data_IF_247837906820
#
_entry.id   IF_247837906820
#
_cell.length_a   1.000
_cell.length_b   1.000
_cell.length_c   1.000
_cell.angle_alpha   90.00
_cell.angle_beta   90.00
_cell.angle_gamma   90.00
#
_symmetry.space_group_name_H-M   'P 1'
#
loop_
_entity.id
_entity.type
_entity.pdbx_description
1 polymer ?
#
# COMPACT_ATOMS: atom_id res chain seq x y z
N UNK A 1 4.33 -5.52 2.86
CA UNK A 1 3.72 -5.77 1.52
C UNK A 1 4.66 -6.86 1.04
N UNK A 2 4.66 -7.93 0.12
CA UNK A 2 5.71 -8.55 -0.44
C UNK A 2 6.71 -7.98 -1.36
N UNK A 3 8.10 -8.24 -0.20
CA UNK A 3 9.69 -7.77 -0.88
C UNK A 3 9.27 -6.99 -2.28
N UNK A 4 9.66 -5.86 -2.54
CA UNK A 4 9.83 -5.49 -3.46
C UNK A 4 8.55 -4.31 -4.15
N UNK A 5 7.32 -4.47 -3.74
CA UNK A 5 6.61 -4.09 -4.06
C UNK A 5 5.07 -3.38 -3.17
N UNK A 6 5.83 -2.41 -2.48
CA UNK A 6 5.19 -1.46 -1.69
C UNK A 6 4.62 -0.67 -2.69
N UNK A 7 6.02 0.30 -3.00
CA UNK A 7 5.36 1.52 -4.56
C UNK A 7 4.06 0.93 -5.57
N UNK A 8 4.62 -0.33 -5.74
CA UNK A 8 3.55 -1.14 -6.85
C UNK A 8 2.28 -1.20 -6.43
N UNK A 9 1.83 -1.25 -4.74
CA UNK A 9 0.69 -1.38 -3.51
C UNK A 9 0.36 -0.27 -4.28
N UNK A 10 1.15 1.22 -3.52
CA UNK A 10 0.37 2.40 -3.17
C UNK A 10 -0.10 3.01 -4.89
N UNK A 11 0.58 2.82 -5.96
CA UNK A 11 0.08 3.06 -7.11
C UNK A 11 -1.02 2.60 -7.87
N UNK A 12 -1.52 1.25 -7.44
CA UNK A 12 -2.71 0.31 -7.62
C UNK A 12 -3.86 1.08 -6.83
N UNK A 13 -3.56 1.13 -5.52
CA UNK A 13 -4.56 1.82 -4.90
C UNK A 13 -4.69 3.43 -4.34
N UNK A 14 -3.94 4.16 -5.20
CA UNK A 14 -4.24 5.45 -5.68
C UNK A 14 -4.87 5.53 -7.36
N UNK A 15 -4.79 4.20 -8.19
CA UNK A 15 -5.57 4.37 -9.41
C UNK A 15 -6.99 3.88 -8.97
N UNK A 16 -7.33 3.09 -7.90
CA UNK A 16 -8.83 2.81 -7.43
C UNK A 16 -9.55 3.85 -6.31
N UNK A 17 -8.84 5.07 -6.16
CA UNK A 17 -9.31 6.15 -5.20
C UNK A 17 -8.55 6.11 -3.93
N UNK A 18 -7.87 5.23 -3.29
CA UNK A 18 -7.49 5.02 -2.29
C UNK A 18 -6.13 5.44 -2.15
N UNK A 19 -6.13 6.99 -1.19
CA UNK A 19 -5.57 7.50 -0.80
C UNK A 19 -4.24 6.26 0.21
N UNK A 20 -3.30 6.52 -0.31
CA UNK A 20 -2.56 5.76 1.24
C UNK A 20 -0.88 6.52 1.22
N UNK A 21 -0.64 6.75 2.12
CA UNK A 21 1.03 7.29 2.20
C UNK A 21 1.94 6.23 1.38
N UNK A 22 2.81 7.65 1.30
CA UNK A 22 4.05 6.82 0.17
C UNK A 22 4.70 6.00 0.32
N UNK A 23 5.68 4.93 -0.23
CA UNK A 23 6.15 3.74 -0.10
C UNK A 23 7.54 4.71 0.41
N UNK A 24 7.96 4.04 1.59
CA UNK A 24 9.00 4.34 2.40
C UNK A 24 9.38 5.99 2.82
N UNK A 25 8.10 6.12 3.59
CA UNK A 25 7.92 7.47 4.16
C UNK A 25 8.32 7.37 5.68
N UNK A 26 8.61 5.86 6.17
CA UNK A 26 8.75 5.50 7.14
C UNK A 26 10.31 5.92 7.37
N UNK A 27 10.99 5.72 6.71
CA UNK A 27 12.72 5.41 6.32
C UNK A 27 12.85 6.78 6.16
N UNK A 28 14.66 6.86 6.56
CA UNK A 28 15.01 8.68 6.27
C UNK A 28 15.33 8.58 4.97
N UNK A 29 15.31 9.41 4.29
CA UNK A 29 15.56 9.92 3.17
C UNK A 29 14.37 9.39 2.03
N UNK A 30 13.69 8.61 2.30
CA UNK A 30 12.32 8.14 2.29
C UNK A 30 12.28 6.57 1.07
N UNK A 31 13.85 6.24 1.88
CA UNK A 31 14.17 5.03 1.29
C UNK A 31 14.04 3.46 2.28
N UNK A 32 13.01 2.92 1.80
CA UNK A 32 12.55 1.76 2.22
C UNK A 32 13.78 0.94 1.41
N UNK A 33 14.89 -0.20 1.68
CA UNK A 33 15.76 -0.52 1.22
C UNK A 33 14.77 -1.96 0.75
N UNK A 34 13.71 -2.52 1.18
CA UNK A 34 13.51 -3.62 0.84
C UNK A 34 12.16 -3.41 -0.06
N UNK A 35 11.51 -2.00 0.03
CA UNK A 35 10.39 -1.36 -0.96
C UNK A 35 9.03 -2.21 0.13
N UNK A 36 8.82 -2.36 1.35
CA UNK A 36 7.79 -3.71 1.50
C UNK A 36 6.75 -2.88 2.84
N UNK A 37 7.24 -1.76 3.10
CA UNK A 37 6.84 -1.11 4.50
C UNK A 37 5.43 -0.10 3.73
N UNK A 38 4.19 -0.05 4.04
CA UNK A 38 3.35 0.86 4.11
C UNK A 38 2.60 1.05 5.26
N UNK A 39 2.56 2.48 5.52
CA UNK A 39 2.03 3.35 7.39
C UNK A 39 0.08 3.24 6.71
N UNK A 40 -0.37 2.87 7.69
CA UNK A 40 -1.77 2.90 7.88
C UNK A 40 -1.82 3.69 8.95
N UNK A 41 -3.17 5.41 8.51
CA UNK A 41 -3.18 5.54 9.85
C UNK A 41 -4.87 5.90 9.58
N UNK A 42 -5.50 5.08 10.44
CA UNK A 42 -6.98 4.66 10.79
C UNK A 42 -7.91 5.83 11.74
N UNK A 43 -7.24 6.79 11.90
CA UNK A 43 -7.65 7.88 13.39
C UNK A 43 -8.71 8.91 12.41
N UNK A 44 -8.79 8.95 11.42
CA UNK A 44 -9.58 10.41 10.43
C UNK A 44 -10.67 9.93 10.13
N UNK A 45 -10.33 8.70 9.53
CA UNK A 45 -12.11 8.63 8.80
C UNK A 45 -13.13 7.24 9.77
N UNK A 46 -14.27 7.24 9.13
CA UNK A 46 -15.20 6.56 9.81
C UNK A 46 -14.98 4.80 9.75
N UNK A 47 -15.18 3.89 10.54
CA UNK A 47 -15.17 2.69 10.38
C UNK A 47 -15.58 2.30 9.23
N UNK A 48 -16.63 2.66 8.98
CA UNK A 48 -16.91 2.25 7.45
C UNK A 48 -15.95 2.66 6.45
N UNK A 49 -15.50 3.67 6.36
CA UNK A 49 -14.37 3.99 5.08
C UNK A 49 -13.22 3.08 5.10
N UNK A 50 -12.93 3.17 7.02
CA UNK A 50 -11.77 2.18 6.62
C UNK A 50 -11.39 1.06 6.22
N UNK A 51 -12.54 0.00 6.74
CA UNK A 51 -13.06 -0.90 6.53
C UNK A 51 -12.88 -1.23 4.53
N UNK A 52 -13.73 -0.28 4.19
CA UNK A 52 -13.55 -0.19 2.75
C UNK A 52 -12.08 0.05 1.90
N UNK A 53 -11.45 1.01 2.55
CA UNK A 53 -10.02 1.49 2.13
C UNK A 53 -8.73 0.41 2.31
N UNK A 54 -9.27 -0.43 3.26
CA UNK A 54 -8.28 -1.44 3.84
C UNK A 54 -8.36 -2.92 2.97
N UNK A 55 -9.68 -3.04 2.75
CA UNK A 55 -9.96 -4.09 1.77
C UNK A 55 -9.69 -4.04 0.26
N UNK A 56 -10.11 -2.76 -0.21
CA UNK A 56 -9.71 -2.53 -1.57
C UNK A 56 -8.09 -2.56 -1.37
N UNK A 57 -7.09 -1.79 -0.15
CA UNK A 57 -5.67 -1.78 0.17
C UNK A 57 -5.20 -2.90 0.05
N UNK A 58 -5.67 -3.96 0.52
CA UNK A 58 -5.75 -5.54 0.76
C UNK A 58 -5.54 -6.04 -0.95
N UNK A 59 -6.77 -6.03 -1.48
CA UNK A 59 -6.54 -6.18 -2.95
C UNK A 59 -5.28 -5.59 -4.06
N UNK A 60 -4.89 -4.63 -3.50
CA UNK A 60 -3.86 -4.02 -4.14
C UNK A 60 -2.71 -4.75 -3.78
N UNK A 61 -2.32 -4.99 -2.69
CA UNK A 61 -1.38 -5.68 -2.51
C UNK A 61 -1.46 -7.36 -2.74
N UNK A 62 -2.05 -8.28 -2.98
CA UNK A 62 -2.34 -9.29 -3.44
C UNK A 62 -2.24 -9.10 -4.99
N UNK A 63 -2.46 -8.21 -5.55
CA UNK A 63 -2.25 -8.05 -6.65
C UNK A 63 -0.90 -7.57 -7.40
N UNK A 64 -0.36 -6.55 -6.71
CA UNK A 64 1.42 -5.90 -6.86
C UNK A 64 2.15 -7.87 -6.23
N UNK A 65 2.10 -8.48 -5.21
CA UNK A 65 2.17 -9.94 -5.08
C UNK A 65 2.07 -10.53 -5.92
N UNK A 66 1.15 -10.93 -6.59
CA UNK A 66 1.02 -12.16 -7.99
C UNK A 66 0.84 -11.28 -9.07
N UNK A 67 1.45 -10.12 -9.61
CA UNK A 67 2.53 -9.53 -10.36
C UNK A 67 3.91 -9.66 -10.76
N UNK A 68 4.18 -9.83 -8.94
CA UNK A 68 5.46 -9.66 -8.92
C UNK A 68 6.38 -11.41 -9.18
N UNK A 69 5.53 -12.32 -8.50
CA UNK A 69 5.92 -13.82 -8.43
C UNK A 69 5.66 -14.29 -9.99
N UNK A 70 4.66 -13.93 -10.51
CA UNK A 70 4.77 -14.61 -11.99
C UNK A 70 5.20 -13.93 -13.25
N UNK A 71 5.90 -13.60 -12.86
CA UNK A 71 6.88 -12.46 -14.09
C UNK A 71 7.46 -13.19 -14.25
#
# INVERSE_FOLDING_TARGET
>A
MWPGTAKRTVALAKDAGIAVTEAGSAFPYRKDPEDKNIRIAPTFPSLADVREAIDGLATCALLAATEHLLR
#
